data_IF_996512243281
#
_entry.id   IF_996512243281
#
_cell.length_a   1.000
_cell.length_b   1.000
_cell.length_c   1.000
_cell.angle_alpha   90.00
_cell.angle_beta   90.00
_cell.angle_gamma   90.00
#
_symmetry.space_group_name_H-M   'P 1'
#
loop_
_entity.id
_entity.type
_entity.pdbx_description
1 polymer ?
#
# COMPACT_ATOMS: atom_id res chain seq x y z
N UNK A 1 -8.40 -26.00 18.20
CA UNK A 1 -8.71 -25.91 16.49
C UNK A 1 -9.41 -27.65 16.15
N UNK A 2 -10.71 -27.59 16.18
CA UNK A 2 -11.50 -28.81 16.04
C UNK A 2 -12.06 -28.75 14.72
N UNK A 3 -11.14 -29.06 13.43
CA UNK A 3 -11.56 -28.68 12.20
C UNK A 3 -11.88 -30.69 11.41
N UNK A 4 -12.26 -31.89 12.39
CA UNK A 4 -12.40 -32.58 12.10
C UNK A 4 -13.45 -33.56 12.70
N UNK A 5 -14.46 -33.27 13.10
CA UNK A 5 -15.91 -33.78 13.17
C UNK A 5 -16.80 -33.61 12.07
N UNK A 6 -16.27 -33.94 10.68
CA UNK A 6 -17.16 -33.77 9.56
C UNK A 6 -17.93 -34.88 9.44
N UNK A 7 -19.17 -34.82 9.50
CA UNK A 7 -20.07 -36.10 8.83
C UNK A 7 -19.54 -36.45 7.76
N UNK A 8 -18.78 -38.32 7.46
CA UNK A 8 -18.60 -37.91 6.07
C UNK A 8 -19.04 -37.99 4.73
N UNK A 9 -20.23 -37.04 4.69
CA UNK A 9 -21.39 -36.89 4.04
C UNK A 9 -21.05 -35.40 3.07
N UNK A 10 -20.13 -34.91 3.63
CA UNK A 10 -20.15 -33.24 2.92
C UNK A 10 -18.75 -33.56 2.39
N UNK A 11 -18.35 -33.24 0.71
CA UNK A 11 -17.29 -32.82 0.25
C UNK A 11 -17.09 -31.50 0.17
N UNK A 12 -16.30 -30.93 1.00
CA UNK A 12 -15.62 -28.87 0.64
C UNK A 12 -14.60 -29.44 -0.75
N UNK A 13 -15.04 -28.19 -1.36
CA UNK A 13 -14.17 -27.96 -2.79
C UNK A 13 -13.72 -26.41 -2.32
N UNK A 14 -12.27 -26.30 -2.18
CA UNK A 14 -11.96 -24.95 -1.57
C UNK A 14 -11.53 -24.68 -3.29
N UNK A 15 -12.68 -22.92 -3.82
CA UNK A 15 -12.37 -22.58 -4.79
C UNK A 15 -11.10 -21.07 -4.76
N UNK A 16 -11.30 -20.63 -4.03
CA UNK A 16 -10.11 -19.71 -3.42
C UNK A 16 -10.11 -19.23 -2.34
N UNK A 17 -9.68 -17.75 -2.36
CA UNK A 17 -9.78 -16.70 -1.54
C UNK A 17 -10.63 -15.45 -1.86
N UNK A 18 -11.27 -15.13 -0.73
CA UNK A 18 -12.04 -13.89 -1.24
C UNK A 18 -11.27 -13.30 0.26
N UNK A 19 -11.12 -11.73 0.10
CA UNK A 19 -10.96 -10.97 0.94
C UNK A 19 -11.00 -9.21 0.28
N UNK A 20 -11.73 -8.59 0.99
CA UNK A 20 -11.56 -7.00 0.64
C UNK A 20 -10.12 -6.21 0.61
N UNK A 21 -9.71 -5.42 -0.55
CA UNK A 21 -8.83 -4.68 -0.49
C UNK A 21 -9.25 -3.47 -0.78
N UNK A 22 -8.15 -2.75 -0.28
CA UNK A 22 -8.02 -1.03 -0.61
C UNK A 22 -7.43 -0.67 -1.69
N UNK A 23 -8.08 0.48 -2.59
CA UNK A 23 -7.73 0.81 -4.35
C UNK A 23 -7.40 2.65 -3.64
N UNK A 24 -6.38 3.36 -3.46
CA UNK A 24 -6.40 4.87 -3.66
C UNK A 24 -4.92 5.18 -4.31
N UNK A 25 -5.36 6.48 -5.31
CA UNK A 25 -4.22 6.68 -5.58
C UNK A 25 -3.47 7.82 -4.70
N UNK A 26 -4.09 8.32 -3.19
CA UNK A 26 -2.94 8.68 -2.28
C UNK A 26 -1.82 7.72 -2.29
N UNK A 27 -0.68 8.12 -1.91
CA UNK A 27 0.48 7.51 -1.40
C UNK A 27 1.19 8.75 -0.46
N UNK A 28 0.71 8.26 0.85
CA UNK A 28 1.73 9.21 1.67
C UNK A 28 3.22 8.72 1.29
N UNK A 29 3.76 9.59 -0.05
CA UNK A 29 5.60 9.79 -0.05
C UNK A 29 6.03 9.68 1.10
N UNK A 30 6.69 8.99 2.03
CA UNK A 30 7.50 8.61 2.65
C UNK A 30 8.57 9.15 2.34
N UNK A 31 9.10 10.17 2.87
CA UNK A 31 10.01 11.26 2.00
C UNK A 31 11.16 10.54 2.41
N UNK A 32 11.81 9.73 1.99
CA UNK A 32 13.15 8.83 2.44
C UNK A 32 14.31 10.05 2.00
N UNK A 33 14.49 10.01 3.00
CA UNK A 33 16.09 11.33 2.86
C UNK A 33 16.60 10.36 2.36
N UNK A 34 16.97 9.28 1.77
CA UNK A 34 17.55 8.37 0.52
C UNK A 34 17.93 9.25 -0.28
N UNK A 35 17.14 10.07 -1.19
CA UNK A 35 16.66 10.62 -2.06
C UNK A 35 17.63 12.02 -2.69
N UNK A 36 18.15 12.50 -0.77
CA UNK A 36 18.89 13.91 -0.95
C UNK A 36 20.36 13.05 -0.44
N UNK A 37 20.67 11.49 0.17
CA UNK A 37 22.26 11.51 0.28
C UNK A 37 22.66 11.05 -0.70
N UNK A 38 21.32 10.01 -1.80
CA UNK A 38 22.29 9.37 -2.70
C UNK A 38 22.64 9.84 -4.04
N UNK A 39 22.42 11.11 -4.48
CA UNK A 39 22.80 11.59 -5.57
C UNK A 39 24.58 12.37 -5.42
N UNK A 40 24.81 12.44 -4.14
CA UNK A 40 26.39 12.94 -3.97
C UNK A 40 27.28 11.46 -4.08
N UNK A 41 28.42 11.54 -4.88
CA UNK A 41 29.21 10.75 -5.13
C UNK A 41 30.08 10.91 -3.42
N UNK A 42 30.45 10.03 -3.18
CA UNK A 42 30.90 9.64 -2.14
C UNK A 42 32.38 10.47 -1.71
N UNK A 43 33.24 10.91 -2.74
CA UNK A 43 34.03 11.92 -2.75
C UNK A 43 33.87 13.59 -2.89
N UNK A 44 32.41 13.99 -2.64
CA UNK A 44 31.65 15.03 -2.21
C UNK A 44 31.80 14.88 -0.65
N UNK A 45 31.31 13.41 -0.17
CA UNK A 45 31.16 13.48 1.33
C UNK A 45 32.42 13.61 2.10
N UNK A 46 33.48 12.76 0.96
CA UNK A 46 34.96 13.29 2.36
C UNK A 46 35.48 14.99 1.79
N UNK A 47 34.93 15.35 0.83
CA UNK A 47 35.69 16.47 0.67
C UNK A 47 34.94 17.80 1.82
N UNK A 48 33.75 16.96 2.34
CA UNK A 48 32.62 18.11 2.75
C UNK A 48 33.46 17.85 5.02
N UNK A 49 33.45 16.67 4.47
CA UNK A 49 34.64 16.02 5.82
C UNK A 49 35.62 16.52 6.01
N UNK A 50 36.69 16.51 4.91
CA UNK A 50 37.53 16.99 5.27
C UNK A 50 38.16 18.50 5.52
N UNK A 51 37.54 19.53 4.63
CA UNK A 51 37.30 20.99 4.88
C UNK A 51 36.66 21.03 6.49
N UNK A 52 35.81 20.49 6.99
CA UNK A 52 35.38 20.48 8.25
C UNK A 52 36.78 20.41 9.26
N UNK A 53 37.35 19.06 8.63
CA UNK A 53 38.39 18.34 9.87
C UNK A 53 39.23 19.27 9.58
N UNK A 54 39.34 20.32 8.51
CA UNK A 54 40.57 21.31 8.42
C UNK A 54 40.66 22.92 9.05
N UNK A 55 38.90 22.86 8.82
CA UNK A 55 38.28 23.92 9.99
C UNK A 55 38.69 23.97 10.95
N UNK A 56 38.17 22.59 11.62
CA UNK A 56 38.04 22.58 12.94
C UNK A 56 40.00 22.45 13.43
N UNK A 57 41.26 21.92 12.93
CA UNK A 57 42.42 21.69 13.35
C UNK A 57 42.64 22.62 13.19
N UNK A 58 42.81 24.04 12.12
CA UNK A 58 43.05 25.10 11.74
C UNK A 58 42.57 26.17 13.25
N UNK A 59 40.87 26.15 13.77
CA UNK A 59 40.56 26.67 14.56
C UNK A 59 41.22 26.57 15.79
N UNK A 60 41.67 25.04 16.25
CA UNK A 60 42.45 24.85 17.63
C UNK A 60 43.78 25.49 17.67
N UNK A 61 44.50 25.66 16.30
CA UNK A 61 45.69 26.30 16.58
C UNK A 61 46.03 27.55 16.68
N UNK A 62 44.86 27.78 16.13
CA UNK A 62 44.61 29.65 16.35
C UNK A 62 43.99 30.04 17.80
N UNK A 63 43.87 28.70 18.19
CA UNK A 63 42.99 29.00 19.82
C UNK A 63 44.03 28.36 20.91
N UNK A 64 44.91 27.75 20.23
CA UNK A 64 46.08 27.69 20.92
C UNK A 64 47.06 28.98 21.03
N UNK A 65 47.24 30.21 20.35
CA UNK A 65 48.02 31.06 20.67
C UNK A 65 47.45 32.13 21.24
N UNK A 66 46.01 31.89 21.24
CA UNK A 66 45.14 32.99 22.45
C UNK A 66 45.08 32.16 23.84
N UNK A 67 45.95 30.95 24.00
CA UNK A 67 45.84 30.12 25.75
C UNK A 67 46.42 30.66 26.59
N UNK A 68 47.13 31.88 26.37
CA UNK A 68 48.32 32.67 27.18
C UNK A 68 47.61 33.30 28.73
N UNK A 69 46.15 33.36 28.42
CA UNK A 69 45.59 33.99 29.56
C UNK A 69 44.50 32.59 29.75
N UNK A 70 44.90 32.69 31.02
CA UNK A 70 44.21 30.88 32.50
C UNK A 70 42.82 31.69 32.75
N UNK A 71 41.92 30.84 32.05
CA UNK A 71 40.31 30.77 32.58
C UNK A 71 40.27 29.41 33.22
N UNK A 72 39.40 29.42 34.40
CA UNK A 72 39.26 28.65 34.99
C UNK A 72 38.17 27.09 34.89
N UNK A 73 38.05 26.26 35.14
CA UNK A 73 38.08 24.64 34.41
C UNK A 73 36.72 24.43 34.99
N UNK A 74 36.01 23.74 34.25
CA UNK A 74 34.63 23.19 34.28
C UNK A 74 34.18 21.91 33.51
N UNK A 75 34.30 20.88 34.76
CA UNK A 75 33.91 19.60 34.61
C UNK A 75 32.74 19.06 34.79
N UNK A 76 31.95 19.12 33.49
CA UNK A 76 30.14 18.28 33.24
C UNK A 76 30.30 17.18 32.72
N UNK A 77 30.87 16.13 33.27
CA UNK A 77 29.72 14.98 32.94
C UNK A 77 28.59 14.83 32.78
N UNK A 78 27.86 13.65 31.44
CA UNK A 78 26.73 13.26 30.96
C UNK A 78 27.03 11.76 30.81
N UNK A 79 26.32 11.15 31.40
CA UNK A 79 26.61 9.00 31.25
C UNK A 79 24.77 9.34 30.82
N UNK A 80 24.75 8.21 29.68
CA UNK A 80 23.27 7.67 29.60
C UNK A 80 23.26 6.54 29.71
N UNK A 81 22.45 5.57 30.41
CA UNK A 81 22.03 4.47 29.71
C UNK A 81 20.38 4.09 29.88
N UNK A 82 20.05 4.26 28.77
CA UNK A 82 18.57 3.55 28.31
C UNK A 82 18.45 2.81 27.22
N UNK A 83 18.86 1.43 27.13
CA UNK A 83 18.63 0.69 26.50
C UNK A 83 18.65 -0.97 26.60
N UNK A 84 17.99 -1.21 27.48
CA UNK A 84 18.05 -2.58 28.17
C UNK A 84 17.32 -3.66 29.01
N UNK A 85 15.91 -2.75 28.30
CA UNK A 85 14.55 -3.24 29.17
C UNK A 85 13.32 -3.54 28.25
N UNK A 86 13.56 -4.32 26.46
CA UNK A 86 12.51 -4.59 25.81
C UNK A 86 12.67 -5.51 24.88
N UNK A 87 13.40 -7.01 25.59
CA UNK A 87 13.15 -8.23 24.86
C UNK A 87 13.20 -9.41 25.73
N UNK A 88 12.24 -9.48 26.64
CA UNK A 88 11.81 -10.92 27.09
C UNK A 88 10.25 -11.14 27.35
N UNK A 89 9.81 -12.05 26.63
CA UNK A 89 8.59 -12.76 26.87
C UNK A 89 7.49 -12.22 25.59
N UNK A 90 7.55 -13.89 24.91
CA UNK A 90 6.36 -15.26 25.40
C UNK A 90 6.52 -16.15 24.87
N UNK A 91 6.71 -17.31 25.71
CA UNK A 91 6.33 -18.36 24.56
C UNK A 91 5.77 -19.81 26.15
N UNK A 92 4.22 -20.20 25.57
CA UNK A 92 4.51 -21.69 25.77
C UNK A 92 2.65 -21.65 25.95
N UNK A 93 2.32 -22.75 24.78
CA UNK A 93 1.54 -23.12 24.49
C UNK A 93 0.72 -24.67 25.30
N UNK A 94 -0.87 -25.15 25.76
CA UNK A 94 -1.11 -26.47 25.78
C UNK A 94 -2.74 -26.55 25.53
N UNK A 95 -2.81 -27.85 25.79
CA UNK A 95 -4.32 -28.49 25.71
C UNK A 95 -5.16 -28.38 24.93
N UNK A 96 -6.25 -29.40 24.56
CA UNK A 96 -6.56 -30.70 24.03
C UNK A 96 -8.03 -31.43 23.86
N UNK A 97 -7.91 -32.30 23.56
CA UNK A 97 -9.51 -32.79 21.90
C UNK A 97 -10.50 -33.75 23.13
N UNK A 98 -11.47 -34.13 22.96
CA UNK A 98 -12.09 -35.34 22.53
C UNK A 98 -13.19 -35.40 21.70
N UNK A 99 -13.57 -36.51 21.87
CA UNK A 99 -14.27 -37.34 20.93
C UNK A 99 -15.88 -37.17 20.72
N UNK A 100 -16.94 -37.64 19.60
CA UNK A 100 -16.90 -38.63 18.54
C UNK A 100 -18.76 -38.79 18.02
N UNK A 101 -18.40 -39.68 17.42
CA UNK A 101 -20.07 -40.33 17.53
C UNK A 101 -20.59 -40.41 16.20
N UNK A 102 -21.15 -41.76 15.57
CA UNK A 102 -21.77 -42.06 13.85
C UNK A 102 -23.64 -41.90 14.19
N UNK A 103 -24.32 -42.19 13.68
CA UNK A 103 -24.82 -43.21 12.78
C UNK A 103 -25.43 -43.30 10.78
N UNK A 104 -25.57 -44.17 10.42
CA UNK A 104 -26.34 -44.71 8.95
C UNK A 104 -27.53 -44.16 8.33
N UNK A 105 -27.72 -43.87 7.10
CA UNK A 105 -28.52 -44.27 6.81
C UNK A 105 -28.45 -44.00 4.75
N UNK A 106 -29.19 -44.94 4.08
CA UNK A 106 -28.95 -45.25 2.39
C UNK A 106 -30.13 -44.49 1.99
N UNK A 107 -30.17 -44.38 0.50
CA UNK A 107 -31.27 -44.45 -0.42
C UNK A 107 -30.79 -43.56 -1.66
N UNK A 108 -30.82 -44.14 -2.60
CA UNK A 108 -31.07 -44.02 -4.20
C UNK A 108 -30.77 -42.56 -5.26
N UNK A 109 -30.77 -41.99 -6.14
CA UNK A 109 -30.45 -41.11 -6.97
C UNK A 109 -31.60 -40.37 -7.82
N UNK A 110 -31.26 -38.89 -8.64
CA UNK A 110 -31.19 -38.58 -9.84
C UNK A 110 -30.67 -37.36 -9.88
N UNK A 111 -29.76 -37.24 -11.39
CA UNK A 111 -29.40 -36.32 -11.85
C UNK A 111 -27.99 -35.19 -11.90
N UNK A 112 -26.95 -36.02 -12.59
CA UNK A 112 -26.15 -35.14 -13.75
C UNK A 112 -26.22 -35.88 -15.22
N UNK A 113 -26.87 -34.80 -15.91
CA UNK A 113 -26.30 -35.79 -17.22
C UNK A 113 -24.92 -35.96 -17.82
N UNK A 114 -24.43 -36.73 -18.88
CA UNK A 114 -22.96 -37.23 -18.88
C UNK A 114 -22.71 -36.75 -20.45
N UNK A 115 -23.82 -35.64 -20.72
CA UNK A 115 -23.73 -34.66 -22.13
C UNK A 115 -23.22 -33.26 -21.47
N UNK A 116 -23.62 -32.93 -19.98
CA UNK A 116 -22.79 -31.57 -19.41
C UNK A 116 -21.51 -32.11 -19.08
N UNK A 117 -20.79 -33.02 -18.86
CA UNK A 117 -19.69 -33.41 -18.38
C UNK A 117 -18.81 -33.36 -19.96
N UNK A 118 -19.36 -34.09 -20.75
CA UNK A 118 -18.56 -33.96 -22.04
C UNK A 118 -18.78 -32.58 -22.73
N UNK A 119 -19.18 -31.54 -22.79
CA UNK A 119 -19.33 -30.32 -22.98
C UNK A 119 -18.12 -29.68 -22.07
N UNK A 120 -18.23 -29.83 -20.97
CA UNK A 120 -17.28 -28.92 -20.37
C UNK A 120 -15.87 -29.31 -20.27
N UNK A 121 -15.36 -30.72 -20.56
CA UNK A 121 -14.08 -31.73 -21.38
C UNK A 121 -14.16 -31.15 -22.40
N UNK A 122 -14.96 -31.46 -23.75
CA UNK A 122 -14.17 -30.64 -25.00
C UNK A 122 -13.87 -28.95 -24.61
N UNK A 123 -14.42 -28.34 -23.63
CA UNK A 123 -13.89 -27.01 -23.71
C UNK A 123 -12.35 -27.00 -22.76
N UNK A 124 -12.66 -27.99 -21.91
CA UNK A 124 -11.17 -27.65 -21.70
C UNK A 124 -9.99 -28.13 -22.53
N UNK A 125 -10.40 -28.34 -23.60
CA UNK A 125 -9.31 -28.74 -24.84
C UNK A 125 -9.00 -27.72 -25.54
N UNK A 126 -9.62 -26.93 -25.29
CA UNK A 126 -9.20 -25.44 -26.39
C UNK A 126 -8.43 -24.72 -25.87
N UNK A 127 -7.09 -24.47 -27.00
CA UNK A 127 -6.06 -23.85 -26.65
C UNK A 127 -6.39 -22.10 -26.31
N UNK A 128 -5.14 -21.87 -25.41
CA UNK A 128 -5.47 -20.61 -25.10
C UNK A 128 -5.35 -19.37 -25.73
N UNK A 129 -6.80 -18.98 -26.09
CA UNK A 129 -7.11 -17.76 -26.95
C UNK A 129 -8.42 -18.56 -27.92
N UNK A 130 -9.34 -19.54 -27.80
CA UNK A 130 -10.25 -19.35 -28.28
C UNK A 130 -11.35 -18.90 -27.66
N UNK A 131 -12.40 -18.58 -28.52
CA UNK A 131 -13.47 -18.10 -28.01
C UNK A 131 -14.29 -19.24 -27.38
N UNK A 132 -14.78 -19.31 -26.11
CA UNK A 132 -15.87 -20.21 -24.82
C UNK A 132 -17.19 -20.33 -26.24
N UNK A 133 -17.70 -21.53 -26.13
CA UNK A 133 -18.57 -21.74 -26.74
C UNK A 133 -19.96 -20.76 -26.21
N UNK A 134 -21.01 -20.75 -26.96
CA UNK A 134 -21.92 -20.06 -26.51
C UNK A 134 -23.00 -20.76 -25.50
N UNK A 135 -23.08 -21.98 -25.62
CA UNK A 135 -23.65 -23.09 -25.11
C UNK A 135 -23.31 -22.96 -23.47
N UNK A 136 -21.90 -23.14 -23.61
CA UNK A 136 -20.92 -23.04 -21.75
C UNK A 136 -21.70 -21.56 -21.63
N UNK A 137 -21.33 -20.41 -22.02
CA UNK A 137 -21.69 -19.29 -21.65
C UNK A 137 -22.98 -18.72 -21.33
N UNK A 138 -24.12 -19.58 -21.93
CA UNK A 138 -25.38 -19.31 -21.32
C UNK A 138 -26.11 -20.52 -19.93
N UNK A 139 -25.54 -21.23 -20.34
CA UNK A 139 -25.55 -22.65 -18.97
C UNK A 139 -24.19 -21.88 -17.61
N UNK A 140 -23.48 -21.10 -17.57
CA UNK A 140 -23.05 -20.61 -16.70
C UNK A 140 -23.31 -19.69 -16.26
N UNK A 141 -24.25 -18.57 -17.38
CA UNK A 141 -25.20 -17.60 -16.99
C UNK A 141 -26.12 -17.92 -16.00
N UNK A 142 -27.12 -19.02 -16.43
CA UNK A 142 -27.81 -19.63 -15.42
C UNK A 142 -27.43 -20.23 -14.01
N UNK A 143 -25.92 -20.41 -13.91
CA UNK A 143 -25.20 -20.87 -12.88
C UNK A 143 -24.96 -19.01 -11.67
N UNK A 144 -24.54 -17.99 -12.85
CA UNK A 144 -24.37 -17.05 -12.03
C UNK A 144 -25.51 -16.31 -12.15
N UNK A 145 -26.49 -16.36 -12.57
CA UNK A 145 -28.29 -15.66 -12.52
C UNK A 145 -28.75 -16.31 -10.98
N UNK A 146 -28.75 -17.84 -11.12
CA UNK A 146 -28.52 -18.60 -9.20
C UNK A 146 -27.83 -18.04 -8.20
N UNK A 147 -26.56 -17.88 -9.04
CA UNK A 147 -25.83 -16.71 -7.64
C UNK A 147 -26.25 -15.93 -7.62
N UNK A 148 -26.66 -14.63 -8.25
CA UNK A 148 -27.28 -13.51 -8.35
C UNK A 148 -28.96 -13.12 -7.10
N UNK A 149 -29.61 -14.67 -7.61
CA UNK A 149 -31.05 -14.21 -7.18
C UNK A 149 -30.65 -15.06 -5.88
N UNK A 150 -30.11 -15.95 -5.86
CA UNK A 150 -29.53 -16.42 -4.26
C UNK A 150 -28.74 -15.15 -3.27
N UNK A 151 -27.84 -14.19 -3.98
CA UNK A 151 -27.40 -13.35 -3.24
C UNK A 151 -28.54 -12.20 -3.04
N UNK A 152 -29.35 -11.66 -3.96
CA UNK A 152 -30.50 -11.11 -3.64
C UNK A 152 -31.18 -11.07 -2.78
N UNK A 153 -31.66 -12.15 -2.58
CA UNK A 153 -32.43 -13.01 -1.67
C UNK A 153 -31.77 -13.29 0.03
N UNK A 154 -30.70 -13.05 -0.23
CA UNK A 154 -30.04 -12.46 1.21
C UNK A 154 -29.79 -11.16 1.62
N UNK A 155 -29.44 -10.39 0.71
CA UNK A 155 -29.32 -8.68 0.70
C UNK A 155 -30.80 -8.13 1.76
N UNK A 156 -31.95 -8.30 1.49
CA UNK A 156 -33.01 -8.53 1.88
C UNK A 156 -33.36 -8.35 3.24
N UNK A 157 -32.24 -9.15 4.21
CA UNK A 157 -32.72 -9.18 5.25
C UNK A 157 -31.22 -8.57 6.26
N UNK A 158 -31.38 -7.47 6.63
CA UNK A 158 -30.93 -7.03 7.59
C UNK A 158 -31.07 -7.09 8.88
N UNK A 159 -30.83 -8.56 9.70
CA UNK A 159 -30.71 -9.26 10.84
C UNK A 159 -29.72 -10.16 10.80
N UNK A 160 -28.74 -10.57 11.83
CA UNK A 160 -27.78 -11.55 11.85
C UNK A 160 -28.89 -13.03 12.30
N UNK A 161 -28.97 -13.94 11.19
CA UNK A 161 -29.72 -14.85 11.21
C UNK A 161 -28.92 -15.92 10.79
N UNK A 162 -28.73 -17.16 11.78
CA UNK A 162 -27.84 -18.26 11.51
C UNK A 162 -28.83 -19.13 10.38
N UNK A 163 -28.00 -19.62 9.15
CA UNK A 163 -28.44 -19.28 8.29
C UNK A 163 -28.58 -21.25 8.05
N UNK A 164 -29.55 -21.64 8.53
CA UNK A 164 -30.32 -23.10 8.75
C UNK A 164 -31.04 -23.30 7.28
N UNK A 165 -32.51 -22.48 7.25
CA UNK A 165 -33.33 -22.79 5.88
C UNK A 165 -34.03 -21.79 5.41
N UNK A 166 -33.31 -22.04 4.31
CA UNK A 166 -34.19 -21.01 3.39
C UNK A 166 -34.60 -21.95 2.55
N UNK A 167 -36.14 -22.46 2.42
CA UNK A 167 -36.47 -23.58 1.34
C UNK A 167 -37.00 -23.03 0.10
N UNK A 168 -36.26 -23.01 -1.08
CA UNK A 168 -35.90 -22.59 -1.87
C UNK A 168 -35.27 -23.61 -3.03
N UNK A 169 -35.20 -24.83 -3.05
CA UNK A 169 -34.42 -25.88 -4.11
C UNK A 169 -36.05 -27.02 -4.15
N UNK A 170 -36.51 -27.06 -5.12
CA UNK A 170 -37.68 -28.10 -5.79
C UNK A 170 -36.71 -29.48 -5.16
N UNK A 171 -37.28 -30.39 -4.15
CA UNK A 171 -37.27 -31.46 -3.56
C UNK A 171 -36.85 -32.66 -5.05
N UNK A 172 -36.58 -32.73 -6.02
CA UNK A 172 -35.87 -33.49 -6.95
C UNK A 172 -34.66 -33.55 -7.44
N UNK A 173 -33.52 -32.36 -6.83
CA UNK A 173 -32.37 -31.93 -6.99
C UNK A 173 -31.17 -33.10 -6.12
N UNK A 174 -30.58 -33.92 -6.82
CA UNK A 174 -30.32 -35.05 -5.95
C UNK A 174 -28.70 -34.10 -4.81
N UNK A 175 -28.24 -33.28 -5.14
CA UNK A 175 -27.14 -32.92 -4.35
C UNK A 175 -27.09 -31.27 -4.06
N UNK A 176 -27.11 -30.73 -2.71
CA UNK A 176 -27.19 -29.53 -2.75
C UNK A 176 -26.18 -28.98 -2.41
N UNK A 177 -26.29 -27.88 -3.31
CA UNK A 177 -24.48 -26.59 -3.16
C UNK A 177 -24.78 -25.65 -2.59
N UNK A 178 -23.88 -25.50 -1.44
CA UNK A 178 -23.85 -24.52 -0.38
C UNK A 178 -22.67 -23.44 -0.92
N UNK A 179 -22.88 -22.68 -1.06
CA UNK A 179 -21.64 -21.60 -1.13
C UNK A 179 -21.39 -21.44 0.25
N UNK A 180 -20.27 -22.00 0.82
CA UNK A 180 -19.82 -21.51 2.53
C UNK A 180 -18.54 -20.64 2.63
N UNK A 181 -18.67 -19.69 3.15
CA UNK A 181 -17.35 -18.54 3.78
C UNK A 181 -16.70 -19.59 4.72
N UNK A 182 -15.32 -20.16 4.56
CA UNK A 182 -15.10 -20.40 5.60
C UNK A 182 -14.84 -19.26 6.26
N UNK A 183 -15.45 -18.34 7.37
CA UNK A 183 -14.36 -18.08 8.49
C UNK A 183 -13.55 -18.65 9.21
N UNK A 184 -12.57 -18.39 8.42
CA UNK A 184 -10.97 -19.00 9.35
C UNK A 184 -10.78 -18.13 10.25
N UNK A 185 -11.58 -18.11 11.84
CA UNK A 185 -10.95 -17.66 12.93
C UNK A 185 -11.80 -16.41 13.65
N UNK A 186 -11.88 -16.09 14.55
CA UNK A 186 -12.63 -15.16 15.02
C UNK A 186 -11.32 -13.84 14.93
N UNK A 187 -11.06 -13.58 13.67
CA UNK A 187 -9.97 -12.41 13.31
C UNK A 187 -10.31 -11.04 13.89
N UNK A 188 -9.18 -10.23 14.80
CA UNK A 188 -9.12 -8.89 15.19
C UNK A 188 -9.69 -8.02 14.48
N UNK A 189 -9.04 -8.41 12.96
CA UNK A 189 -9.71 -8.03 11.39
C UNK A 189 -10.81 -7.72 10.95
N UNK A 190 -11.49 -8.16 12.01
CA UNK A 190 -13.38 -8.27 12.23
C UNK A 190 -13.46 -6.17 12.31
N UNK A 191 -13.22 -5.95 13.53
CA UNK A 191 -13.01 -4.64 14.37
C UNK A 191 -12.58 -3.36 13.05
N UNK A 192 -11.26 -3.46 12.84
CA UNK A 192 -10.56 -2.71 11.69
C UNK A 192 -11.61 -2.64 10.68
N UNK A 193 -12.40 -3.95 10.14
CA UNK A 193 -13.69 -3.71 9.20
C UNK A 193 -14.92 -2.85 9.46
N UNK A 194 -15.31 -3.22 10.63
CA UNK A 194 -16.18 -2.51 11.35
C UNK A 194 -15.78 -1.26 11.26
N UNK A 195 -14.49 -0.36 12.21
CA UNK A 195 -13.74 1.05 12.05
C UNK A 195 -14.40 1.66 10.60
N UNK A 196 -13.91 0.47 9.35
CA UNK A 196 -13.97 0.85 8.04
C UNK A 196 -14.83 1.39 7.78
N UNK A 197 -16.23 0.44 7.53
CA UNK A 197 -17.43 0.93 7.80
C UNK A 197 -18.48 1.53 8.15
N UNK A 198 -17.69 2.20 9.38
CA UNK A 198 -18.64 2.93 10.35
C UNK A 198 -18.74 3.86 9.56
N UNK A 199 -20.52 4.75 9.36
CA UNK A 199 -20.75 5.70 8.90
C UNK A 199 -20.14 6.89 8.83
N UNK A 200 -19.08 6.48 9.98
CA UNK A 200 -18.50 8.43 10.71
C UNK A 200 -17.61 8.11 9.33
N UNK A 201 -16.93 7.25 9.31
CA UNK A 201 -15.60 7.23 7.82
C UNK A 201 -16.13 6.62 6.71
N UNK A 202 -17.48 6.46 6.37
CA UNK A 202 -17.80 5.86 4.60
C UNK A 202 -18.35 7.17 4.05
N UNK A 203 -17.65 8.06 3.63
CA UNK A 203 -18.11 9.33 2.76
C UNK A 203 -18.86 9.54 1.39
N UNK A 204 -20.23 9.35 2.23
CA UNK A 204 -21.15 9.37 0.55
C UNK A 204 -20.78 10.70 -0.39
N UNK A 205 -20.56 9.65 -1.96
CA UNK A 205 -19.95 10.83 -3.18
C UNK A 205 -21.14 11.96 -3.27
N UNK A 206 -20.95 13.24 -3.09
CA UNK A 206 -21.22 14.58 -3.41
C UNK A 206 -22.49 14.27 -4.83
N UNK A 207 -23.42 13.92 -4.27
CA UNK A 207 -24.43 13.86 -5.39
C UNK A 207 -25.31 15.10 -5.98
N UNK A 208 -25.08 16.04 -7.13
CA UNK A 208 -25.38 17.04 -7.32
C UNK A 208 -26.94 16.89 -7.92
N UNK A 209 -27.59 17.14 -7.54
CA UNK A 209 -29.53 16.89 -7.55
C UNK A 209 -30.02 17.46 -8.63
N UNK A 210 -30.51 16.03 -9.69
CA UNK A 210 -31.85 16.38 -10.20
C UNK A 210 -31.40 14.80 -11.01
N UNK A 211 -30.74 14.14 -11.53
CA UNK A 211 -30.96 12.57 -12.01
C UNK A 211 -30.10 11.79 -11.13
N UNK A 212 -30.38 10.31 -11.19
CA UNK A 212 -30.23 9.80 -9.86
C UNK A 212 -28.90 9.45 -10.67
N UNK A 213 -27.77 9.74 -10.94
CA UNK A 213 -26.60 9.89 -11.73
C UNK A 213 -25.54 8.63 -10.93
N UNK A 214 -24.84 7.49 -11.32
CA UNK A 214 -24.78 6.30 -11.40
C UNK A 214 -24.01 6.78 -9.98
N UNK A 215 -24.22 5.70 -9.16
CA UNK A 215 -22.80 6.28 -8.40
C UNK A 215 -21.81 5.79 -8.05
N UNK A 216 -21.65 4.85 -8.84
CA UNK A 216 -20.49 4.52 -9.58
C UNK A 216 -19.30 5.55 -10.39
N UNK A 217 -20.25 6.40 -11.15
CA UNK A 217 -19.86 7.56 -11.37
C UNK A 217 -19.14 8.81 -10.45
N UNK A 218 -19.93 8.82 -9.51
CA UNK A 218 -19.21 9.47 -8.20
C UNK A 218 -18.41 9.16 -7.29
N UNK A 219 -18.08 7.98 -7.07
CA UNK A 219 -17.38 7.28 -6.60
C UNK A 219 -16.00 7.16 -7.44
N UNK A 220 -15.85 7.11 -8.67
CA UNK A 220 -15.13 6.92 -9.60
C UNK A 220 -14.21 8.79 -9.37
N UNK A 221 -15.40 9.59 -9.57
CA UNK A 221 -14.81 10.86 -9.22
C UNK A 221 -13.83 11.04 -8.19
N UNK A 222 -14.36 10.48 -7.23
CA UNK A 222 -13.90 10.65 -5.81
C UNK A 222 -12.70 9.99 -5.90
N UNK A 223 -12.75 8.76 -6.17
CA UNK A 223 -11.13 8.00 -6.54
C UNK A 223 -10.00 8.83 -7.25
N UNK A 224 -10.80 9.29 -8.25
CA UNK A 224 -10.00 9.83 -9.40
C UNK A 224 -9.30 11.62 -9.26
N UNK A 225 -10.23 11.55 -8.28
CA UNK A 225 -10.15 13.52 -7.72
C UNK A 225 -8.41 13.05 -6.31
N UNK A 226 -8.41 12.05 -5.94
CA UNK A 226 -6.58 11.20 -5.38
C UNK A 226 -6.56 12.91 -3.83
N UNK A 227 -7.94 12.64 -3.75
CA UNK A 227 -7.83 12.62 -1.86
C UNK A 227 -7.69 11.79 -1.23
N UNK A 228 -7.35 11.95 -0.18
CA UNK A 228 -7.34 10.79 1.15
C UNK A 228 -8.40 10.19 1.29
N UNK A 229 -8.74 9.51 -0.20
CA UNK A 229 -9.69 8.97 -0.18
C UNK A 229 -9.69 7.34 -0.62
N UNK A 230 -9.96 6.10 -0.34
CA UNK A 230 -9.70 4.78 -0.61
C UNK A 230 -11.02 4.28 -0.86
N UNK A 231 -11.16 3.31 -2.05
CA UNK A 231 -11.96 2.41 -2.82
C UNK A 231 -12.07 1.28 -2.11
N UNK A 232 -12.54 0.64 -1.08
CA UNK A 232 -12.52 -0.88 -0.86
C UNK A 232 -13.84 -1.47 -1.36
N UNK A 233 -13.05 -2.68 -1.74
CA UNK A 233 -13.88 -3.94 -2.60
C UNK A 233 -13.30 -5.30 -2.90
N UNK A 234 -13.94 -6.13 -3.16
CA UNK A 234 -13.47 -7.25 -3.17
C UNK A 234 -12.09 -7.19 -3.90
N UNK A 235 -11.13 -8.17 -3.62
CA UNK A 235 -9.47 -7.95 -4.47
C UNK A 235 -9.55 -8.47 -5.69
N UNK A 236 -10.35 -9.04 -6.27
CA UNK A 236 -11.20 -9.41 -7.65
C UNK A 236 -11.38 -8.13 -8.52
N UNK A 237 -12.29 -7.67 -7.45
CA UNK A 237 -12.90 -6.02 -8.64
C UNK A 237 -12.28 -5.27 -8.37
N UNK A 238 -11.05 -4.84 -7.19
CA UNK A 238 -10.01 -4.34 -6.86
C UNK A 238 -8.97 -4.16 -8.44
N UNK A 239 -7.91 -5.10 -8.73
CA UNK A 239 -7.77 -5.32 -9.67
C UNK A 239 -8.49 -5.01 -11.00
N UNK A 240 -9.59 -5.41 -11.09
CA UNK A 240 -9.75 -4.82 -12.51
C UNK A 240 -10.14 -3.82 -12.75
N UNK A 241 -10.73 -2.88 -11.40
CA UNK A 241 -10.97 -1.05 -11.40
C UNK A 241 -9.77 -0.33 -11.67
N UNK A 242 -8.42 -0.73 -10.83
CA UNK A 242 -7.25 -0.33 -10.85
C UNK A 242 -7.02 -0.42 -12.54
N UNK A 243 -7.23 -1.27 -13.19
CA UNK A 243 -6.79 -1.81 -14.65
C UNK A 243 -7.80 -0.44 -15.53
N UNK A 244 -9.13 -0.70 -15.15
CA UNK A 244 -9.84 0.29 -15.84
C UNK A 244 -9.58 1.74 -15.41
N UNK A 245 -9.46 2.48 -14.45
CA UNK A 245 -8.71 3.10 -13.91
C UNK A 245 -7.48 4.39 -14.62
N UNK A 246 -6.11 3.21 -14.75
CA UNK A 246 -5.55 3.78 -15.27
C UNK A 246 -5.34 3.60 -16.95
N UNK A 247 -6.36 2.87 -17.27
CA UNK A 247 -6.47 3.11 -18.90
C UNK A 247 -7.70 4.36 -19.09
N UNK A 248 -8.33 5.05 -17.98
CA UNK A 248 -8.98 6.02 -18.33
C UNK A 248 -8.04 7.33 -17.81
N UNK A 249 -7.85 7.68 -16.98
CA UNK A 249 -7.19 7.95 -15.87
C UNK A 249 -5.04 7.99 -16.03
N UNK A 250 -4.84 8.28 -17.13
CA UNK A 250 -3.17 7.62 -17.22
C UNK A 250 -2.14 8.36 -16.51
N UNK A 251 -2.27 9.68 -16.24
CA UNK A 251 -1.98 10.56 -15.11
C UNK A 251 -1.91 10.31 -13.67
N UNK A 252 -2.80 9.95 -13.54
CA UNK A 252 -2.85 8.99 -12.23
C UNK A 252 -2.10 7.41 -11.79
N UNK A 253 -1.32 7.95 -10.49
CA UNK A 253 -1.02 6.53 -10.26
C UNK A 253 -1.77 5.94 -8.80
N UNK A 254 -2.21 4.73 -9.42
CA UNK A 254 -3.01 4.28 -8.99
C UNK A 254 -2.21 2.88 -7.52
N UNK A 255 -2.86 2.71 -6.72
CA UNK A 255 -2.08 1.77 -5.79
C UNK A 255 -2.80 1.28 -5.06
N UNK A 256 -2.32 -0.79 -5.21
CA UNK A 256 -3.53 -1.42 -4.44
C UNK A 256 -2.52 -1.85 -2.81
N UNK A 257 -3.66 -1.72 -2.02
CA UNK A 257 -2.95 -1.82 -0.63
C UNK A 257 -2.54 -3.57 -0.76
N UNK A 258 -1.66 -3.10 0.12
CA UNK A 258 -0.88 -5.02 0.17
C UNK A 258 -1.89 -5.68 0.74
N UNK A 259 -2.41 -5.36 2.07
CA UNK A 259 -3.51 -5.92 3.12
C UNK A 259 -4.32 -6.09 2.81
N UNK A 260 -5.19 -7.22 3.18
CA UNK A 260 -6.58 -8.22 2.49
C UNK A 260 -7.09 -8.35 3.61
N UNK A 261 -8.25 -7.54 3.79
CA UNK A 261 -9.41 -7.58 4.95
C UNK A 261 -10.00 -8.69 5.11
N UNK A 262 -10.08 -9.07 6.01
CA UNK A 262 -11.71 -10.86 6.23
C UNK A 262 -10.79 -11.38 4.94
N UNK A 263 -9.47 -11.99 5.18
CA UNK A 263 -9.10 -12.95 4.83
C UNK A 263 -10.21 -14.65 4.66
N UNK A 264 -11.35 -14.90 3.94
CA UNK A 264 -11.84 -15.89 4.00
C UNK A 264 -11.69 -16.77 3.15
N UNK A 265 -11.57 -18.12 2.76
CA UNK A 265 -11.25 -19.25 2.15
C UNK A 265 -13.14 -19.37 1.70
N UNK A 266 -13.10 -19.17 0.45
CA UNK A 266 -14.44 -19.47 -0.11
C UNK A 266 -14.15 -21.20 -0.89
N UNK A 267 -15.03 -21.84 -0.18
CA UNK A 267 -15.52 -23.19 -1.29
C UNK A 267 -17.00 -23.20 -0.87
N UNK A 268 -16.96 -24.45 -2.20
CA UNK A 268 -18.35 -25.36 -2.26
C UNK A 268 -18.27 -26.09 -1.38
N UNK A 269 -19.40 -26.20 -0.94
CA UNK A 269 -19.47 -27.44 0.18
C UNK A 269 -20.85 -28.62 -0.53
N UNK A 270 -20.66 -29.52 -1.10
CA UNK A 270 -21.49 -30.68 -1.31
C UNK A 270 -21.81 -31.30 -0.21
N UNK A 271 -23.03 -31.19 -0.08
CA UNK A 271 -23.98 -32.39 0.83
C UNK A 271 -24.51 -33.03 0.20
N UNK A 272 -24.19 -34.28 0.83
CA UNK A 272 -25.03 -35.83 0.28
C UNK A 272 -24.73 -36.47 -1.27
N UNK A 273 -23.91 -36.19 -1.48
CA UNK A 273 -23.22 -36.32 -2.96
C UNK A 273 -23.76 -37.81 -3.38
N UNK A 274 -24.08 -38.76 -2.54
CA UNK A 274 -24.90 -40.03 -3.36
C UNK A 274 -23.79 -41.33 -3.58
N UNK A 275 -23.53 -42.16 -3.90
CA UNK A 275 -23.10 -43.09 -4.52
C UNK A 275 -22.19 -42.37 -6.32
N UNK A 276 -22.66 -41.26 -6.39
CA UNK A 276 -21.80 -40.25 -7.45
C UNK A 276 -21.15 -39.34 -7.34
N UNK A 277 -19.71 -40.05 -7.15
CA UNK A 277 -18.93 -39.02 -6.50
C UNK A 277 -18.39 -38.64 -8.10
N UNK A 278 -18.79 -38.23 -8.90
CA UNK A 278 -18.48 -37.79 -10.15
C UNK A 278 -18.72 -36.28 -9.84
N UNK A 279 -19.55 -35.60 -9.65
CA UNK A 279 -19.56 -34.14 -9.49
C UNK A 279 -18.53 -33.51 -9.07
N UNK A 280 -17.67 -33.82 -7.83
CA UNK A 280 -16.90 -32.83 -6.89
C UNK A 280 -15.85 -33.50 -7.44
N UNK A 281 -15.41 -34.70 -8.31
CA UNK A 281 -14.25 -34.78 -9.27
C UNK A 281 -14.33 -33.77 -10.59
N UNK A 282 -15.54 -33.88 -10.95
CA UNK A 282 -15.30 -32.66 -12.37
C UNK A 282 -15.25 -31.04 -11.70
N UNK A 283 -15.99 -30.63 -10.53
CA UNK A 283 -15.08 -29.83 -10.16
C UNK A 283 -14.09 -29.11 -9.60
N UNK A 284 -13.54 -30.19 -8.91
CA UNK A 284 -12.28 -30.47 -8.72
C UNK A 284 -10.90 -30.72 -9.91
N UNK A 285 -11.69 -30.84 -10.44
CA UNK A 285 -10.47 -31.02 -12.20
C UNK A 285 -10.94 -29.57 -12.89
N UNK A 286 -12.37 -28.79 -12.44
CA UNK A 286 -12.59 -27.55 -13.30
C UNK A 286 -11.80 -26.20 -12.62
N UNK A 287 -11.71 -26.58 -11.57
CA UNK A 287 -10.87 -25.61 -10.88
C UNK A 287 -9.25 -25.62 -11.13
N UNK A 288 -8.40 -27.05 -10.66
CA UNK A 288 -7.04 -27.35 -10.76
C UNK A 288 -6.70 -27.23 -12.37
N UNK A 289 -7.64 -27.11 -13.32
CA UNK A 289 -7.14 -26.39 -14.28
C UNK A 289 -7.02 -25.36 -14.90
N UNK A 290 -7.39 -24.35 -14.09
CA UNK A 290 -7.71 -23.13 -14.20
C UNK A 290 -8.87 -22.71 -15.02
N UNK A 291 -9.73 -23.21 -15.31
CA UNK A 291 -10.61 -22.85 -16.02
C UNK A 291 -12.22 -21.70 -15.24
N UNK A 292 -11.63 -22.03 -14.24
CA UNK A 292 -12.74 -21.34 -13.04
C UNK A 292 -11.87 -20.30 -12.93
N UNK A 293 -10.98 -20.00 -12.51
CA UNK A 293 -10.08 -18.84 -12.95
C UNK A 293 -10.47 -17.75 -13.91
N UNK A 294 -9.81 -18.14 -15.58
CA UNK A 294 -10.38 -17.57 -16.63
C UNK A 294 -11.56 -16.97 -16.60
N UNK A 295 -12.60 -18.15 -16.51
CA UNK A 295 -13.63 -17.48 -16.26
C UNK A 295 -14.44 -16.44 -15.79
N UNK A 296 -14.08 -16.23 -14.58
CA UNK A 296 -13.75 -15.02 -13.16
C UNK A 296 -12.88 -14.10 -13.68
N UNK A 297 -12.37 -14.17 -14.26
CA UNK A 297 -11.53 -12.96 -15.25
C UNK A 297 -12.43 -12.20 -16.55
N UNK A 298 -13.18 -13.08 -17.39
CA UNK A 298 -13.88 -13.08 -18.52
C UNK A 298 -14.89 -12.44 -18.25
N UNK A 299 -16.21 -13.06 -16.85
CA UNK A 299 -16.75 -12.44 -16.15
C UNK A 299 -16.99 -10.99 -15.71
N UNK A 300 -15.76 -10.59 -15.05
CA UNK A 300 -15.02 -9.23 -14.09
C UNK A 300 -15.20 -8.30 -15.36
N UNK A 301 -14.00 -8.55 -16.66
CA UNK A 301 -13.96 -7.88 -17.79
C UNK A 301 -15.21 -7.26 -18.73
N UNK A 302 -16.37 -8.58 -19.37
CA UNK A 302 -17.57 -7.84 -19.18
C UNK A 302 -18.24 -7.34 -18.32
N UNK A 303 -18.22 -7.05 -17.18
CA UNK A 303 -19.09 -5.70 -15.83
C UNK A 303 -18.18 -4.74 -16.28
N UNK A 304 -16.79 -4.62 -17.01
CA UNK A 304 -16.01 -3.34 -16.81
C UNK A 304 -16.57 -2.64 -17.98
N UNK A 305 -16.51 -3.69 -18.91
CA UNK A 305 -16.94 -3.29 -20.46
C UNK A 305 -17.98 -2.68 -20.51
N UNK A 306 -19.19 -3.05 -20.24
CA UNK A 306 -20.00 -2.53 -20.00
C UNK A 306 -20.97 -0.77 -19.27
N UNK A 307 -19.76 -0.56 -18.55
CA UNK A 307 -19.23 0.93 -18.16
C UNK A 307 -18.89 1.94 -19.35
N UNK A 308 -20.31 2.73 -19.83
CA UNK A 308 -20.08 3.97 -20.76
C UNK A 308 -19.14 4.69 -20.00
N UNK A 309 -18.16 4.70 -20.66
CA UNK A 309 -16.63 6.04 -20.73
C UNK A 309 -17.58 7.43 -21.41
N UNK A 310 -17.63 7.70 -19.78
CA UNK A 310 -18.01 9.34 -20.07
C UNK A 310 -16.89 9.95 -20.80
N UNK A 311 -16.98 10.49 -22.01
CA UNK A 311 -15.71 11.18 -22.54
C UNK A 311 -15.83 12.24 -21.78
N UNK A 312 -16.26 12.88 -20.56
CA UNK A 312 -15.81 13.72 -19.47
C UNK A 312 -14.04 13.81 -19.05
N UNK A 313 -13.51 14.24 -20.31
CA UNK A 313 -11.78 14.83 -19.89
C UNK A 313 -12.68 15.66 -18.32
N UNK A 314 -12.06 14.93 -17.18
CA UNK A 314 -12.05 16.07 -16.19
C UNK A 314 -10.03 16.36 -16.14
N UNK A 315 -10.36 17.54 -16.50
CA UNK A 315 -9.40 18.43 -16.56
C UNK A 315 -7.87 18.20 -16.38
N UNK A 316 -6.80 17.51 -17.28
CA UNK A 316 -6.09 17.53 -16.87
C UNK A 316 -5.00 18.64 -16.32
N UNK A 317 -5.87 19.94 -16.56
CA UNK A 317 -4.75 21.01 -16.75
C UNK A 317 -4.66 21.60 -15.24
N UNK A 318 -5.47 20.45 -13.79
CA UNK A 318 -5.68 20.43 -12.58
C UNK A 318 -4.88 19.84 -11.70
N UNK A 319 -4.56 18.84 -12.56
CA UNK A 319 -3.83 17.73 -12.13
C UNK A 319 -1.71 18.01 -12.71
N UNK A 320 -1.55 18.56 -13.35
CA UNK A 320 -0.30 19.33 -12.86
C UNK A 320 0.23 20.04 -12.10
N UNK A 321 -0.87 20.20 -10.76
CA UNK A 321 -0.97 20.38 -9.91
C UNK A 321 0.40 20.82 -9.61
N UNK A 322 1.47 22.06 -9.35
CA UNK A 322 2.86 21.79 -9.25
C UNK A 322 3.44 21.11 -8.25
N UNK A 323 4.76 20.50 -8.49
CA UNK A 323 5.11 19.49 -7.75
C UNK A 323 5.34 20.65 -6.78
N UNK A 324 4.51 20.61 -5.91
CA UNK A 324 4.67 21.14 -4.89
C UNK A 324 6.10 20.43 -4.06
N UNK A 325 6.94 21.66 -4.01
CA UNK A 325 8.43 21.07 -3.47
C UNK A 325 8.35 21.20 -1.93
N UNK A 326 7.64 19.88 -1.22
CA UNK A 326 7.02 19.52 -0.34
C UNK A 326 8.19 20.37 0.78
N UNK A 327 7.49 20.86 1.81
CA UNK A 327 8.83 21.90 2.65
C UNK A 327 10.16 21.78 2.54
N UNK A 328 9.85 20.16 2.57
CA UNK A 328 11.77 19.61 3.02
C UNK A 328 12.48 20.36 2.03
N UNK A 329 12.18 19.83 1.00
CA UNK A 329 13.66 20.69 -0.29
C UNK A 329 13.84 22.64 -0.03
N UNK A 330 12.39 22.96 0.46
CA UNK A 330 12.59 24.24 1.18
C UNK A 330 13.44 24.32 2.25
N UNK A 331 13.06 23.75 3.09
CA UNK A 331 13.99 23.53 4.16
C UNK A 331 15.60 23.54 4.10
N UNK A 332 15.67 22.39 2.80
CA UNK A 332 16.92 22.28 2.68
C UNK A 332 17.92 23.27 2.01
N UNK A 333 17.19 24.22 0.77
CA UNK A 333 17.86 25.02 0.76
C UNK A 333 17.48 26.37 1.09
N UNK A 334 16.84 26.20 2.62
CA UNK A 334 16.63 27.63 3.41
C UNK A 334 18.19 27.56 4.39
N UNK A 335 18.46 25.74 4.91
CA UNK A 335 19.61 25.88 5.28
C UNK A 335 21.19 25.87 5.01
N UNK A 336 20.74 25.24 3.54
CA UNK A 336 21.83 25.67 2.80
C UNK A 336 22.72 26.93 2.68
N UNK A 337 21.67 27.65 2.19
CA UNK A 337 21.74 29.24 1.89
C UNK A 337 22.42 29.83 3.70
N UNK A 338 21.64 29.68 4.73
CA UNK A 338 22.09 29.82 5.97
C UNK A 338 23.41 29.86 5.77
N UNK A 339 24.33 28.43 5.97
CA UNK A 339 25.50 27.97 6.23
C UNK A 339 26.27 28.62 5.18
N UNK A 340 25.99 28.64 3.44
CA UNK A 340 26.94 29.55 2.77
C UNK A 340 27.06 30.97 3.58
N UNK A 341 25.67 31.25 3.64
CA UNK A 341 26.07 32.84 4.37
C UNK A 341 27.06 33.12 5.49
N UNK A 342 27.02 32.25 6.42
CA UNK A 342 27.64 32.34 7.75
C UNK A 342 29.16 31.90 7.37
N UNK A 343 29.01 31.21 6.09
CA UNK A 343 30.95 30.91 5.85
C UNK A 343 31.38 32.55 5.02
N UNK A 344 30.44 33.00 3.95
CA UNK A 344 30.64 33.59 3.14
C UNK A 344 31.00 35.52 4.29
N UNK A 345 30.43 35.44 5.60
CA UNK A 345 30.42 36.36 6.92
C UNK A 345 32.16 36.00 7.42
N UNK A 346 32.49 34.62 7.76
CA UNK A 346 33.48 34.41 8.14
C UNK A 346 34.63 34.54 7.45
N UNK A 347 34.86 34.15 6.01
CA UNK A 347 35.63 35.05 5.10
C UNK A 347 35.93 36.27 4.49
N UNK A 348 34.89 37.17 5.18
CA UNK A 348 35.04 38.83 4.73
C UNK A 348 35.32 38.95 6.26
N UNK A 349 35.24 38.58 7.06
CA UNK A 349 35.94 39.21 8.86
C UNK A 349 37.52 38.71 8.66
N UNK A 350 37.98 37.29 8.02
CA UNK A 350 39.14 37.20 8.01
C UNK A 350 40.01 37.35 7.30
N UNK A 351 39.59 38.03 6.16
CA UNK A 351 40.41 38.67 4.75
C UNK A 351 40.71 40.24 5.60
N UNK A 352 39.47 41.09 5.93
CA UNK A 352 39.44 42.23 6.69
C UNK A 352 40.87 42.12 7.38
N UNK A 353 40.89 41.25 8.19
CA UNK A 353 41.65 41.43 9.24
C UNK A 353 43.04 40.85 9.21
N UNK A 354 43.29 40.33 7.73
CA UNK A 354 44.41 39.87 7.13
C UNK A 354 44.93 41.50 6.23
N UNK A 355 43.84 42.14 6.25
CA UNK A 355 44.37 43.57 5.35
C UNK A 355 44.70 44.40 6.27
N UNK A 356 43.84 44.52 7.11
CA UNK A 356 44.03 45.60 8.45
C UNK A 356 45.82 44.87 8.93
N UNK A 357 45.78 43.95 9.16
CA UNK A 357 47.40 43.51 9.61
C UNK A 357 48.55 44.27 8.23
N UNK A 358 48.11 43.76 7.23
CA UNK A 358 49.51 44.05 6.39
C UNK A 358 49.40 45.52 5.83
N UNK A 359 48.09 46.25 5.73
CA UNK A 359 48.16 47.91 5.96
C UNK A 359 48.98 48.08 6.99
N UNK A 360 48.86 47.88 8.36
CA UNK A 360 49.49 48.46 9.26
C UNK A 360 50.87 48.05 9.75
N UNK A 361 51.32 46.81 8.54
CA UNK A 361 52.72 46.39 8.84
C UNK A 361 53.51 47.60 7.46
N UNK A 362 52.62 48.03 6.36
CA UNK A 362 53.34 48.69 5.15
C UNK A 362 53.29 50.43 5.99
N UNK A 363 52.22 50.64 6.21
CA UNK A 363 52.45 51.94 6.96
C UNK A 363 53.58 52.09 8.28
N UNK A 364 53.93 51.06 9.01
CA UNK A 364 54.83 51.42 10.03
C UNK A 364 56.21 51.45 9.48
N UNK A 365 56.49 50.13 8.05
CA UNK A 365 57.80 50.44 7.36
C UNK A 365 57.80 52.03 6.67
N UNK A 366 56.81 52.42 5.81
CA UNK A 366 56.90 53.87 5.70
C UNK A 366 56.83 54.60 6.63
N UNK A 367 56.69 55.13 7.82
CA UNK A 367 56.97 55.67 8.93
C UNK A 367 58.12 55.83 9.69
N UNK A 368 58.64 54.52 9.58
CA UNK A 368 60.24 54.45 9.33
C UNK A 368 61.14 55.05 8.37
N UNK A 369 60.76 54.73 7.32
CA UNK A 369 61.41 55.59 5.89
C UNK A 369 61.29 57.03 6.04
N UNK A 370 60.10 57.43 6.39
CA UNK A 370 59.82 58.88 6.41
C UNK A 370 60.80 59.31 7.97
N UNK A 371 60.63 58.73 9.22
CA UNK A 371 61.64 59.44 10.37
C UNK A 371 63.16 59.33 9.38
N UNK A 372 63.70 58.32 9.17
CA UNK A 372 65.21 58.36 8.87
C UNK A 372 65.38 59.06 7.81
N UNK A 373 64.38 59.70 6.92
CA UNK A 373 64.87 60.82 5.58
C UNK A 373 64.75 61.89 6.54
N UNK A 374 63.47 62.06 7.56
CA UNK A 374 63.94 63.44 8.50
C UNK A 374 65.37 63.57 8.98
N UNK A 375 65.45 62.50 9.89
CA UNK A 375 66.63 62.40 10.61
C UNK A 375 68.35 63.12 9.69
N UNK A 376 68.15 62.04 8.41
CA UNK A 376 69.39 62.79 7.53
C UNK A 376 69.12 64.34 6.83
N UNK A 377 68.37 64.73 6.85
CA UNK A 377 67.46 66.13 6.23
C UNK A 377 67.85 66.91 7.82
N UNK A 378 67.94 66.75 8.59
CA UNK A 378 67.76 67.56 9.46
C UNK A 378 69.77 67.56 10.31
N UNK A 379 70.07 66.69 10.35
CA UNK A 379 71.33 66.21 10.28
C UNK A 379 72.01 67.14 9.40
N UNK A 380 72.27 67.14 8.29
CA UNK A 380 72.67 67.90 7.14
C UNK A 380 72.91 69.45 7.21
N UNK A 381 71.56 69.77 7.99
CA UNK A 381 71.36 71.49 8.23
C UNK A 381 72.17 71.82 9.11
N UNK A 382 72.56 70.91 10.50
CA UNK A 382 73.03 71.93 11.12
C UNK A 382 74.83 71.31 11.49
#
# INVERSE_FOLDING_TARGET
MNWLNLSPTKTRIIVGFKGYQFLSCYSEKEITFRFYIAPFKREVWYGIVSSWREYLTSGAKYRGKLRSVPLPDFSLGLSLPVFNELLQRFNDPRIKRPDGEKPTGNIFPLICSLEDARLFRSESRKNLGQKVSPKLIEKIRYLDYFQLKLFYNALEITVPLNISNIPFLEEDSCFRLKIVTFNLLKDPSNQVLLNLFHPRHARRPKIVSGHLPDIRYGMEKEVASCSKTAFIGESSLIAAEIEYLRKKYFWIKFHKGSDTLKEGLIGWVIEKEGRIRSVSRSYRALIESGIYERLQTDVTARKMKGRRQTNESIGADNFMGSIVMNGGIMTLFIMIFFINLVACMCFLAEFHDIVRHKIVIVMMKLARLISLYVWEHVWMTH
#
